data_IF_362657920192
#
_entry.id   IF_362657920192
#
_cell.length_a   1.000
_cell.length_b   1.000
_cell.length_c   1.000
_cell.angle_alpha   90.00
_cell.angle_beta   90.00
_cell.angle_gamma   90.00
#
_symmetry.space_group_name_H-M   'P 1'
#
loop_
_entity.id
_entity.type
_entity.pdbx_description
1 polymer ?
#
# COMPACT_ATOMS: atom_id res chain seq x y z
N UNK A 1 -11.54 0.50 6.75
CA UNK A 1 -13.13 1.23 5.78
C UNK A 1 -12.28 0.71 4.20
N UNK A 2 -13.45 0.30 3.68
CA UNK A 2 -13.38 0.29 2.29
C UNK A 2 -12.70 1.12 0.99
N UNK A 3 -12.07 1.14 -0.31
CA UNK A 3 -11.57 1.61 -0.80
C UNK A 3 -12.94 2.60 -1.85
N UNK A 4 -12.58 3.80 -2.36
CA UNK A 4 -13.24 4.41 -3.34
C UNK A 4 -12.41 3.97 -4.57
N UNK A 5 -13.42 3.57 -5.44
CA UNK A 5 -12.87 3.30 -6.61
C UNK A 5 -13.82 3.85 -7.60
N UNK A 6 -13.18 4.79 -8.20
CA UNK A 6 -13.88 5.83 -9.31
C UNK A 6 -13.11 5.23 -10.86
N UNK A 7 -13.24 5.62 -11.80
CA UNK A 7 -13.16 5.89 -13.21
C UNK A 7 -12.21 7.00 -13.51
N UNK A 8 -11.51 7.33 -14.15
CA UNK A 8 -10.96 8.55 -14.56
C UNK A 8 -9.83 8.54 -15.70
N UNK A 9 -11.07 9.06 -17.12
CA UNK A 9 -10.43 8.86 -18.18
C UNK A 9 -10.57 7.08 -18.54
N UNK A 10 -9.57 6.65 -18.90
CA UNK A 10 -8.85 5.52 -19.02
C UNK A 10 -8.84 4.55 -17.81
N UNK A 11 -8.41 4.92 -17.29
CA UNK A 11 -7.56 4.36 -15.49
C UNK A 11 -8.26 4.32 -14.54
N UNK A 12 -8.28 3.20 -13.42
CA UNK A 12 -9.44 3.42 -12.39
C UNK A 12 -8.50 3.70 -11.33
N UNK A 13 -9.29 4.76 -10.23
CA UNK A 13 -8.33 5.06 -9.10
C UNK A 13 -9.17 4.19 -7.79
N UNK A 14 -7.91 3.33 -7.29
CA UNK A 14 -9.10 3.17 -6.17
C UNK A 14 -7.74 3.95 -4.92
N UNK A 15 -8.90 4.41 -3.71
CA UNK A 15 -8.22 5.33 -2.97
C UNK A 15 -8.71 4.64 -1.17
N UNK A 16 -7.82 4.83 -0.55
CA UNK A 16 -8.07 3.70 0.68
C UNK A 16 -7.44 5.19 2.01
N UNK A 17 -7.93 5.14 2.70
CA UNK A 17 -7.88 6.06 4.03
C UNK A 17 -7.33 5.54 5.18
N UNK A 18 -6.29 6.06 5.94
CA UNK A 18 -6.14 5.64 6.99
C UNK A 18 -6.13 7.10 8.39
N UNK A 19 -6.72 6.88 9.53
CA UNK A 19 -6.13 8.10 10.46
C UNK A 19 -5.59 7.68 10.82
N UNK A 20 -4.03 7.58 11.56
CA UNK A 20 -3.19 6.81 12.23
C UNK A 20 -3.02 8.28 12.99
N UNK A 21 -2.96 7.65 14.78
CA UNK A 21 -2.52 8.55 15.88
C UNK A 21 -0.68 8.84 16.39
N UNK A 22 -0.12 8.85 15.45
CA UNK A 22 1.09 8.49 15.38
C UNK A 22 1.84 9.98 13.86
N UNK A 23 2.79 10.50 14.38
CA UNK A 23 3.16 11.44 13.87
C UNK A 23 4.31 11.42 12.45
N UNK A 24 3.58 11.91 11.43
CA UNK A 24 4.41 11.91 10.27
C UNK A 24 5.64 11.61 9.91
N UNK A 25 6.23 11.80 10.48
CA UNK A 25 7.67 11.23 10.61
C UNK A 25 7.61 9.41 11.29
N UNK A 26 6.96 9.32 11.90
CA UNK A 26 6.79 7.75 12.30
C UNK A 26 6.26 6.70 10.84
N UNK A 27 4.90 7.49 10.46
CA UNK A 27 4.49 6.68 9.89
C UNK A 27 5.36 6.38 8.47
N UNK A 28 5.91 7.98 7.48
CA UNK A 28 7.16 7.41 7.13
C UNK A 28 8.44 6.70 6.89
N UNK A 29 8.69 6.33 8.23
CA UNK A 29 9.91 5.06 9.00
C UNK A 29 9.04 4.06 8.62
N UNK A 30 7.61 3.82 8.84
CA UNK A 30 7.53 2.30 8.55
C UNK A 30 7.15 1.95 6.64
N UNK A 31 7.06 2.71 5.88
CA UNK A 31 6.86 2.85 4.54
C UNK A 31 8.17 2.76 3.91
N UNK A 32 9.39 3.25 4.73
CA UNK A 32 10.68 3.61 3.84
C UNK A 32 12.06 2.75 4.78
N UNK A 33 11.41 2.49 6.00
CA UNK A 33 13.09 1.51 6.73
C UNK A 33 12.45 0.02 6.72
N UNK A 34 13.74 -0.22 6.09
CA UNK A 34 13.58 -1.96 5.98
C UNK A 34 12.94 -2.87 7.10
N UNK A 35 13.64 -2.31 7.70
CA UNK A 35 13.35 -3.05 9.41
C UNK A 35 11.84 -3.50 9.47
N UNK A 36 11.06 -2.03 8.88
CA UNK A 36 9.71 -1.80 10.21
C UNK A 36 8.95 -1.97 8.29
N UNK A 37 9.39 -1.58 7.21
CA UNK A 37 8.45 -2.56 5.80
C UNK A 37 8.32 -3.90 5.84
N UNK A 38 9.55 -4.52 6.20
CA UNK A 38 9.09 -6.33 6.57
C UNK A 38 8.40 -6.51 7.29
N UNK A 39 8.05 -5.49 8.43
CA UNK A 39 7.00 -6.30 9.56
C UNK A 39 5.47 -6.45 8.61
N UNK A 40 4.94 -5.30 8.00
CA UNK A 40 3.57 -5.46 7.54
C UNK A 40 3.75 -5.92 5.99
N UNK A 41 5.17 -5.90 4.93
CA UNK A 41 5.07 -6.76 3.96
C UNK A 41 6.61 -6.91 3.44
N UNK A 42 6.70 -8.61 4.02
CA UNK A 42 8.05 -8.85 4.02
C UNK A 42 8.86 -9.41 2.44
N UNK A 43 8.24 -9.40 1.54
CA UNK A 43 8.37 -9.45 0.40
C UNK A 43 9.14 -8.10 -0.34
N UNK A 44 9.04 -6.85 0.03
CA UNK A 44 9.50 -5.49 -0.35
C UNK A 44 10.72 -5.32 1.03
N UNK A 45 11.39 -4.22 -0.22
CA UNK A 45 12.46 -3.68 0.74
C UNK A 45 13.31 -2.57 -0.25
N UNK A 46 13.49 -1.19 0.40
CA UNK A 46 14.24 -0.16 -0.06
C UNK A 46 15.67 -0.41 -0.92
N UNK A 47 15.52 -0.18 -1.91
CA UNK A 47 16.98 -0.38 -2.61
C UNK A 47 17.71 0.68 -2.55
N UNK A 48 17.24 1.78 -3.03
CA UNK A 48 17.41 3.13 -3.30
C UNK A 48 16.47 4.03 -3.28
N UNK A 49 16.55 4.86 -2.41
CA UNK A 49 14.94 5.94 -2.08
C UNK A 49 15.55 7.09 -2.96
N UNK A 50 14.96 7.55 -3.89
CA UNK A 50 15.05 8.66 -4.45
C UNK A 50 14.41 7.96 -5.70
N UNK A 51 13.86 9.56 -6.56
CA UNK A 51 13.33 9.52 -8.17
C UNK A 51 14.10 8.68 -8.99
N UNK A 52 13.80 7.87 -9.48
CA UNK A 52 14.46 7.11 -10.17
C UNK A 52 15.01 5.45 -9.40
N UNK A 53 14.75 5.83 -8.82
CA UNK A 53 15.50 4.67 -7.31
C UNK A 53 14.50 3.47 -7.93
N UNK A 54 14.48 2.51 -7.01
CA UNK A 54 13.95 1.09 -6.59
C UNK A 54 13.31 0.57 -5.73
N UNK A 55 12.63 0.25 -5.28
CA UNK A 55 12.04 -0.50 -4.45
C UNK A 55 12.01 -2.33 -4.68
N UNK A 56 12.42 -3.31 -4.47
CA UNK A 56 12.39 -4.85 -4.79
C UNK A 56 11.76 -5.65 -4.20
N UNK A 57 11.03 -5.98 -4.67
CA UNK A 57 10.38 -7.25 -4.48
C UNK A 57 10.23 -8.48 -4.83
N UNK A 58 11.09 -9.39 -3.75
CA UNK A 58 11.59 -10.34 -3.38
C UNK A 58 10.09 -11.77 -3.83
N UNK A 59 10.24 -12.17 -5.18
CA UNK A 59 9.66 -13.46 -5.75
C UNK A 59 9.55 -14.83 -4.86
N UNK A 60 10.25 -15.00 -4.09
CA UNK A 60 10.94 -16.15 -2.60
C UNK A 60 11.35 -17.38 -3.94
N UNK A 61 11.16 -17.05 -5.32
CA UNK A 61 11.77 -17.95 -5.90
C UNK A 61 13.85 -17.52 -6.56
N UNK A 62 14.23 -16.82 -5.33
CA UNK A 62 15.55 -16.67 -6.10
C UNK A 62 15.27 -15.49 -6.93
N UNK A 63 14.78 -15.17 -7.28
CA UNK A 63 14.53 -13.77 -8.60
C UNK A 63 13.72 -12.47 -7.73
N UNK A 64 14.10 -11.52 -7.98
CA UNK A 64 13.69 -10.17 -7.52
C UNK A 64 13.19 -9.50 -8.78
N UNK A 65 11.82 -8.00 -8.20
CA UNK A 65 11.66 -7.49 -9.34
C UNK A 65 12.25 -6.18 -9.03
N UNK A 66 12.71 -4.85 -9.71
CA UNK A 66 12.77 -4.07 -9.32
C UNK A 66 11.29 -2.94 -9.50
N UNK A 67 11.00 -2.25 -8.87
CA UNK A 67 9.75 -1.25 -8.62
C UNK A 67 10.28 0.15 -8.55
N UNK A 68 10.31 0.43 -9.71
CA UNK A 68 10.90 1.85 -10.00
C UNK A 68 10.30 3.05 -9.35
N UNK A 69 10.72 3.77 -8.61
CA UNK A 69 10.03 5.03 -7.93
C UNK A 69 10.00 6.57 -8.65
N UNK A 70 8.69 6.58 -9.00
CA UNK A 70 8.28 7.85 -9.87
C UNK A 70 8.46 8.85 -9.06
N UNK A 71 7.90 9.24 -8.16
CA UNK A 71 7.70 10.63 -7.23
C UNK A 71 8.48 9.92 -5.72
N UNK A 72 9.20 11.15 -5.25
CA UNK A 72 9.29 10.75 -3.79
C UNK A 72 9.42 12.61 -3.20
N UNK A 73 9.10 12.63 -2.25
CA UNK A 73 8.94 13.85 -1.48
C UNK A 73 9.02 13.05 0.32
N UNK A 74 10.26 13.69 0.23
CA UNK A 74 10.64 12.72 1.73
C UNK A 74 9.23 13.61 2.71
N UNK A 75 8.88 12.23 3.79
CA UNK A 75 7.90 12.77 4.74
C UNK A 75 6.64 12.88 3.92
N UNK A 76 6.59 12.73 2.54
CA UNK A 76 4.95 13.29 2.39
C UNK A 76 4.32 12.57 1.17
N UNK A 77 5.19 11.98 0.17
CA UNK A 77 4.81 11.55 -0.63
C UNK A 77 6.12 10.19 -1.42
N UNK A 78 5.64 8.89 -1.67
CA UNK A 78 6.57 7.71 -2.05
C UNK A 78 5.01 7.43 -3.09
N UNK A 79 5.36 7.09 -4.71
CA UNK A 79 4.75 6.44 -5.62
C UNK A 79 6.06 5.33 -6.59
N UNK A 80 5.45 4.28 -6.60
CA UNK A 80 6.57 3.59 -7.32
C UNK A 80 5.46 2.49 -8.05
N UNK A 81 5.96 1.92 -9.24
CA UNK A 81 5.36 1.15 -10.55
C UNK A 81 5.23 -0.31 -9.27
N UNK A 82 3.86 -0.70 -9.78
CA UNK A 82 3.24 -2.21 -9.35
C UNK A 82 2.99 -2.78 -10.08
N UNK A 83 3.53 -3.86 -10.90
CA UNK A 83 3.65 -4.51 -12.03
C UNK A 83 2.91 -3.42 -13.46
N UNK A 84 2.19 -3.03 -13.82
CA UNK A 84 1.69 -2.66 -14.73
C UNK A 84 0.37 -1.30 -14.60
N UNK A 85 0.86 -1.23 -12.90
CA UNK A 85 0.18 -0.22 -12.15
C UNK A 85 0.84 0.55 -11.88
N UNK A 86 0.43 1.53 -10.65
CA UNK A 86 1.16 2.64 -9.85
C UNK A 86 0.33 2.59 -8.38
N UNK A 87 1.62 2.64 -7.48
CA UNK A 87 0.44 2.45 -6.19
C UNK A 87 1.31 3.99 -5.20
N UNK A 88 0.67 4.55 -4.81
CA UNK A 88 1.26 5.78 -3.90
C UNK A 88 1.07 6.39 -2.47
N UNK A 89 2.21 6.60 -2.03
CA UNK A 89 1.40 6.86 -0.44
C UNK A 89 1.50 8.34 -0.55
N UNK A 90 0.26 8.93 0.34
CA UNK A 90 0.44 10.41 0.39
C UNK A 90 0.43 10.61 1.59
N UNK A 91 0.99 11.49 2.78
CA UNK A 91 0.63 11.51 4.18
C UNK A 91 0.55 13.07 4.29
N UNK A 92 -0.10 13.18 5.44
CA UNK A 92 -0.99 14.70 5.57
C UNK A 92 -0.91 14.79 7.09
N UNK A 93 0.08 15.76 7.27
CA UNK A 93 -0.17 15.62 9.11
C UNK A 93 -1.37 16.53 9.40
N UNK A 94 -2.05 16.00 10.71
CA UNK A 94 -2.85 16.39 11.42
C UNK A 94 -2.62 16.67 12.29
N UNK A 95 -3.55 17.46 13.57
CA UNK A 95 -3.22 17.84 14.84
C UNK A 95 -2.85 16.83 15.88
N UNK A 96 -3.47 15.23 15.85
CA UNK A 96 -3.07 14.29 17.09
C UNK A 96 -2.65 13.47 15.97
N UNK A 97 -1.79 13.44 14.77
CA UNK A 97 -1.26 12.35 13.95
C UNK A 97 -1.21 12.78 12.37
N UNK A 98 -1.52 11.52 11.55
CA UNK A 98 -1.25 11.63 10.22
C UNK A 98 -2.34 11.22 9.48
N UNK A 99 -2.76 11.80 8.55
CA UNK A 99 -3.75 11.13 7.26
C UNK A 99 -2.60 10.07 6.43
N UNK A 100 -2.80 8.90 6.22
CA UNK A 100 -2.67 8.18 5.13
C UNK A 100 -3.65 8.14 4.43
N UNK A 101 -2.94 8.24 2.83
CA UNK A 101 -3.76 8.17 1.54
C UNK A 101 -2.75 7.16 0.78
N UNK A 102 -3.60 6.10 0.31
CA UNK A 102 -2.76 5.06 -0.95
C UNK A 102 -3.72 5.08 -1.74
N UNK A 103 -3.18 5.02 -2.83
CA UNK A 103 -3.77 5.30 -3.93
C UNK A 103 -2.77 4.26 -5.10
N UNK A 104 -4.31 3.52 -5.65
CA UNK A 104 -3.44 2.33 -6.86
C UNK A 104 -4.11 3.30 -8.03
N UNK A 105 -3.17 3.44 -8.78
CA UNK A 105 -3.83 3.66 -10.11
C UNK A 105 -3.67 2.44 -11.33
N UNK A 106 -4.69 1.84 -11.85
CA UNK A 106 -5.02 0.61 -12.70
C UNK A 106 -5.43 0.90 -13.78
N UNK A 107 -4.57 0.26 -14.65
CA UNK A 107 -4.92 0.38 -16.64
C UNK A 107 -6.25 -0.27 -16.88
N UNK A 108 -6.46 -1.46 -15.63
CA UNK A 108 -7.71 -1.76 -16.48
C UNK A 108 -8.19 -2.91 -14.75
N UNK A 109 -9.28 -3.58 -15.13
CA UNK A 109 -9.86 -4.27 -13.81
C UNK A 109 -9.70 -5.67 -14.14
N UNK A 110 -9.40 -6.79 -13.82
CA UNK A 110 -9.39 -8.27 -14.15
C UNK A 110 -9.67 -8.82 -13.16
N UNK A 111 -9.36 -10.31 -13.47
CA UNK A 111 -10.27 -11.26 -12.26
C UNK A 111 -9.18 -10.78 -11.14
N UNK A 112 -7.83 -10.55 -11.30
CA UNK A 112 -7.00 -10.16 -10.04
C UNK A 112 -6.94 -9.33 -9.17
N UNK A 113 -7.50 -8.06 -9.91
CA UNK A 113 -7.63 -6.42 -9.38
C UNK A 113 -8.63 -7.11 -7.45
N UNK A 114 -9.39 -7.58 -7.56
CA UNK A 114 -9.97 -7.75 -6.27
C UNK A 114 -8.82 -8.47 -4.72
N UNK A 115 -8.17 -9.42 -5.43
CA UNK A 115 -6.65 -10.14 -4.98
C UNK A 115 -5.75 -9.20 -4.60
N UNK A 116 -5.39 -8.00 -5.22
CA UNK A 116 -4.80 -7.05 -5.52
C UNK A 116 -5.12 -6.15 -4.19
N UNK A 117 -6.25 -5.28 -4.56
CA UNK A 117 -7.05 -4.40 -3.96
C UNK A 117 -7.00 -5.14 -2.48
N UNK A 118 -7.53 -6.43 -1.91
CA UNK A 118 -7.25 -6.95 -0.82
C UNK A 118 -6.11 -7.17 0.41
N UNK A 119 -5.42 -7.54 -0.81
CA UNK A 119 -3.72 -7.25 0.12
C UNK A 119 -3.60 -6.34 0.36
N UNK A 120 -3.39 -5.24 -0.61
CA UNK A 120 -3.35 -3.56 -0.10
C UNK A 120 -3.97 -3.10 1.24
N UNK A 121 -5.88 -3.62 1.33
CA UNK A 121 -6.26 -3.26 2.45
C UNK A 121 -6.15 -3.73 3.77
N UNK A 122 -5.62 -5.10 4.00
CA UNK A 122 -4.92 -5.89 4.91
C UNK A 122 -3.61 -5.13 4.88
N UNK A 123 -2.56 -4.68 4.40
CA UNK A 123 -1.67 -4.23 4.14
C UNK A 123 -1.61 -3.04 5.27
N UNK A 124 -2.67 -1.95 5.07
CA UNK A 124 -2.89 -0.99 5.29
C UNK A 124 -3.61 -1.06 6.92
N UNK A 125 -4.39 -1.81 7.00
CA UNK A 125 -4.44 -2.54 8.59
C UNK A 125 -3.61 -2.62 9.56
N UNK A 126 -2.66 -3.55 8.63
CA UNK A 126 -1.71 -4.29 9.11
C UNK A 126 -0.46 -2.78 10.02
N UNK A 127 0.02 -2.41 9.35
CA UNK A 127 0.31 -1.00 9.17
C UNK A 127 0.46 -0.23 10.81
N UNK A 128 -1.30 -0.15 10.94
CA UNK A 128 -2.31 0.63 11.68
C UNK A 128 -1.83 -0.42 13.25
N UNK A 129 -2.65 -1.41 13.01
CA UNK A 129 -2.53 -2.11 14.16
C UNK A 129 -0.71 -2.52 14.97
N UNK A 130 0.11 -2.72 14.10
CA UNK A 130 1.32 -2.70 14.35
C UNK A 130 1.92 -1.45 15.31
N UNK A 131 1.84 -0.26 14.26
CA UNK A 131 2.19 1.58 14.97
C UNK A 131 1.49 1.29 16.69
N UNK A 132 0.25 0.72 16.75
CA UNK A 132 -0.47 1.18 18.00
C UNK A 132 -0.22 -0.03 18.82
N UNK A 133 1.13 -0.71 18.45
CA UNK A 133 1.46 -1.76 19.59
C UNK A 133 0.63 -2.72 19.41
N UNK A 134 -0.53 -3.22 18.93
CA UNK A 134 -1.43 -4.47 18.41
C UNK A 134 -0.61 -5.59 17.77
N UNK A 135 -0.57 -6.85 18.18
CA UNK A 135 -0.68 -7.75 17.14
C UNK A 135 -1.32 -8.34 16.50
N UNK A 136 -0.82 -8.89 15.10
CA UNK A 136 -1.61 -9.38 13.87
C UNK A 136 -2.06 -10.35 14.01
N UNK A 137 -2.78 -11.05 14.08
CA UNK A 137 -3.55 -12.17 13.92
C UNK A 137 -4.97 -12.57 12.78
N UNK A 138 -4.69 -13.50 12.53
CA UNK A 138 -5.85 -14.32 11.61
C UNK A 138 -5.54 -13.26 10.18
N UNK A 139 -4.26 -12.99 9.85
CA UNK A 139 -4.12 -11.82 8.64
C UNK A 139 -4.99 -12.51 7.16
N UNK A 140 -4.79 -13.74 6.98
CA UNK A 140 -5.46 -14.58 5.99
C UNK A 140 -6.84 -14.32 5.78
N UNK A 141 -7.13 -14.60 7.03
CA UNK A 141 -8.75 -14.74 7.01
C UNK A 141 -9.26 -13.16 7.02
N UNK A 142 -8.82 -12.70 7.42
CA UNK A 142 -9.26 -10.77 6.53
C UNK A 142 -9.07 -10.51 5.53
N UNK A 143 -8.04 -11.36 4.65
CA UNK A 143 -7.81 -11.04 3.26
C UNK A 143 -8.97 -11.67 2.78
N UNK A 144 -9.27 -12.71 2.88
CA UNK A 144 -10.25 -13.55 2.04
C UNK A 144 -11.70 -12.75 2.77
N UNK A 145 -12.45 -11.78 3.26
CA UNK A 145 -13.02 -11.29 3.86
C UNK A 145 -13.09 -10.22 2.77
N UNK A 146 -12.09 -9.69 2.73
CA UNK A 146 -11.71 -8.21 1.71
C UNK A 146 -12.32 -9.06 0.51
N UNK A 147 -11.31 -9.38 -0.08
CA UNK A 147 -11.35 -10.67 -1.35
C UNK A 147 -12.58 -10.51 -1.72
N UNK A 148 -13.57 -11.00 -1.37
CA UNK A 148 -15.19 -11.38 -1.47
C UNK A 148 -15.58 -9.88 -1.60
N UNK A 149 -15.37 -8.53 -0.36
CA UNK A 149 -15.85 -7.58 -0.83
C UNK A 149 -15.58 -6.86 -2.15
N UNK A 150 -14.50 -6.75 -2.52
CA UNK A 150 -14.16 -6.20 -3.44
C UNK A 150 -14.49 -6.90 -4.63
N UNK A 151 -14.89 -8.42 -4.99
CA UNK A 151 -14.95 -9.19 -5.90
C UNK A 151 -16.24 -8.52 -6.44
N UNK A 152 -17.42 -8.97 -5.13
CA UNK A 152 -18.44 -8.31 -4.88
C UNK A 152 -19.13 -6.83 -5.72
N UNK A 153 -17.73 -5.74 -5.74
CA UNK A 153 -18.08 -4.63 -5.84
C UNK A 153 -17.52 -4.60 -7.36
N UNK A 154 -16.59 -5.26 -8.06
CA UNK A 154 -16.08 -5.13 -8.69
C UNK A 154 -16.33 -6.11 -10.28
N UNK A 155 -16.63 -7.28 -9.51
CA UNK A 155 -17.25 -8.43 -10.54
C UNK A 155 -18.35 -9.05 -10.87
N UNK A 156 -19.39 -7.97 -10.62
CA UNK A 156 -20.96 -8.43 -10.26
C UNK A 156 -21.59 -8.70 -12.08
#
# INVERSE_FOLDING_TARGET
MIADIRQADEVYIARFERRLKHPIQEVWSWLTENDKLAEWFPELRIDDLREGGAVIFDMQDGTFEELRIIELQPGSVLEYVWGEDLVRFELYPESEGCHLVFIEKLHQITDHTPKDLAGWHVCLDVIQKLMDGQTVEARHEEWKIWYEKYTQMLLK
#
